data_IF_746309074165
#
_entry.id   IF_746309074165
#
_cell.length_a   1.000
_cell.length_b   1.000
_cell.length_c   1.000
_cell.angle_alpha   90.00
_cell.angle_beta   90.00
_cell.angle_gamma   90.00
#
_symmetry.space_group_name_H-M   'P 1'
#
loop_
_entity.id
_entity.type
_entity.pdbx_description
1 polymer ?
#
# COMPACT_ATOMS: atom_id res chain seq x y z
N UNK A 1 10.61 -2.64 11.60
CA UNK A 1 9.83 -3.55 11.82
C UNK A 1 10.51 -5.01 11.64
N UNK A 2 10.12 -5.36 12.51
CA UNK A 2 11.20 -7.22 12.91
C UNK A 2 9.62 -8.06 13.17
N UNK A 3 10.05 -9.45 12.61
CA UNK A 3 9.03 -10.54 12.16
C UNK A 3 7.77 -10.46 11.54
N UNK A 4 7.81 -10.29 10.59
CA UNK A 4 6.12 -10.00 9.76
C UNK A 4 6.30 -11.08 8.45
N UNK A 5 5.15 -11.67 8.09
CA UNK A 5 5.69 -12.33 6.83
C UNK A 5 4.80 -11.73 5.52
N UNK A 6 5.50 -11.79 4.47
CA UNK A 6 5.13 -11.16 3.50
C UNK A 6 4.29 -12.07 2.78
N UNK A 7 2.89 -11.89 2.06
CA UNK A 7 2.27 -12.15 0.98
C UNK A 7 1.85 -11.51 -0.05
N UNK A 8 1.58 -12.25 -0.44
CA UNK A 8 1.06 -11.50 -2.04
C UNK A 8 -0.65 -10.69 -1.92
N UNK A 9 -0.53 -9.38 -2.48
CA UNK A 9 -1.88 -9.08 -2.40
C UNK A 9 -2.81 -9.15 -3.13
N UNK A 10 -3.94 -9.97 -2.77
CA UNK A 10 -4.40 -10.97 -3.88
C UNK A 10 -6.17 -10.64 -3.48
N UNK A 11 -7.15 -10.53 -4.23
CA UNK A 11 -8.46 -9.82 -4.54
C UNK A 11 -8.93 -8.66 -4.71
N UNK A 12 -10.15 -8.20 -4.66
CA UNK A 12 -10.54 -6.86 -5.30
C UNK A 12 -10.53 -5.98 -3.85
N UNK A 13 -10.27 -6.61 -3.05
CA UNK A 13 -10.64 -5.08 -1.59
C UNK A 13 -9.38 -5.48 -0.98
N UNK A 14 -8.74 -3.85 -2.01
CA UNK A 14 -7.35 -3.69 -1.49
C UNK A 14 -7.29 -2.20 -1.37
N UNK A 15 -6.13 -1.54 -0.69
CA UNK A 15 -6.53 -0.23 -0.44
C UNK A 15 -5.11 0.75 -1.33
N UNK A 16 -3.70 -0.29 -1.83
CA UNK A 16 -3.29 -0.19 -2.00
C UNK A 16 -2.57 -0.57 -3.52
N UNK A 17 -1.89 -0.26 -4.65
CA UNK A 17 -1.51 -1.18 -5.77
C UNK A 17 -0.54 -2.04 -5.27
N UNK A 18 0.41 -2.16 -4.12
CA UNK A 18 1.13 -3.06 -3.75
C UNK A 18 1.06 -3.92 -3.84
N UNK A 19 1.81 -4.76 -4.85
CA UNK A 19 1.48 -6.25 -5.02
C UNK A 19 1.76 -7.02 -3.77
N UNK A 20 2.54 -6.81 -2.82
CA UNK A 20 2.50 -7.91 -1.46
C UNK A 20 1.39 -6.79 -0.29
N UNK A 21 0.98 -7.58 0.37
CA UNK A 21 0.96 -7.07 2.09
C UNK A 21 1.58 -7.96 3.13
N UNK A 22 2.03 -7.13 4.16
CA UNK A 22 2.30 -7.82 5.40
C UNK A 22 1.72 -8.27 6.44
N UNK A 23 1.76 -9.57 7.08
CA UNK A 23 0.86 -10.06 8.10
C UNK A 23 1.86 -10.05 9.61
N UNK A 24 0.99 -9.25 10.36
CA UNK A 24 1.72 -9.33 11.35
C UNK A 24 1.60 -10.89 12.01
N UNK A 25 2.86 -11.30 12.94
CA UNK A 25 3.14 -12.71 13.68
C UNK A 25 2.74 -12.43 14.92
N UNK A 26 2.39 -12.97 16.01
CA UNK A 26 2.45 -12.69 17.69
C UNK A 26 3.86 -12.22 18.24
N UNK A 27 5.10 -12.73 17.31
CA UNK A 27 6.34 -11.88 17.53
C UNK A 27 6.84 -10.79 16.69
N UNK A 28 5.95 -10.13 15.49
CA UNK A 28 5.79 -8.59 15.37
C UNK A 28 6.35 -7.94 16.24
N UNK A 29 7.44 -6.62 16.30
CA UNK A 29 7.77 -6.19 17.16
C UNK A 29 7.46 -4.46 16.46
N UNK A 30 6.74 -3.57 17.06
CA UNK A 30 6.53 -2.15 16.55
C UNK A 30 7.14 -1.37 17.05
N UNK A 31 7.77 0.15 16.62
CA UNK A 31 8.04 0.77 17.53
C UNK A 31 7.83 2.39 16.59
N UNK A 32 7.63 3.53 17.57
CA UNK A 32 7.28 4.51 16.79
C UNK A 32 8.89 5.17 16.40
N UNK A 33 8.47 5.79 15.18
CA UNK A 33 9.58 6.36 14.27
C UNK A 33 9.24 7.52 13.91
N UNK A 34 9.50 8.79 14.16
CA UNK A 34 9.64 9.83 13.33
C UNK A 34 10.23 10.23 12.44
N UNK A 35 10.29 10.58 11.15
CA UNK A 35 11.02 11.37 10.12
C UNK A 35 10.70 12.04 8.98
N UNK A 36 11.44 12.83 8.32
CA UNK A 36 10.36 13.53 7.17
C UNK A 36 10.53 12.57 6.13
N UNK A 37 11.41 10.98 6.18
CA UNK A 37 11.25 10.77 4.91
C UNK A 37 9.50 9.75 5.19
N UNK A 38 9.01 9.76 5.90
CA UNK A 38 7.35 8.90 6.24
C UNK A 38 6.31 9.62 6.03
N UNK A 39 6.04 10.23 4.73
CA UNK A 39 4.63 10.81 4.42
C UNK A 39 4.06 10.84 5.72
N UNK A 40 3.17 11.55 5.82
CA UNK A 40 2.08 11.75 6.94
C UNK A 40 0.38 10.96 6.28
N UNK A 41 -0.22 11.14 5.01
CA UNK A 41 -0.93 10.72 4.70
C UNK A 41 -0.88 9.42 4.26
N UNK A 42 0.28 9.05 3.49
CA UNK A 42 0.29 7.41 2.69
C UNK A 42 -0.41 8.21 1.08
N UNK A 43 -0.53 9.10 1.04
CA UNK A 43 -1.48 9.63 -0.49
C UNK A 43 -0.01 9.60 -1.47
N UNK A 44 -0.63 9.17 -2.54
CA UNK A 44 -0.22 9.07 -3.89
C UNK A 44 -1.39 9.91 -4.92
N UNK A 45 -0.68 11.16 -5.33
CA UNK A 45 -1.08 12.21 -5.92
C UNK A 45 -1.24 11.73 -7.49
N UNK A 46 -2.41 11.56 -8.25
CA UNK A 46 -2.00 11.65 -9.72
C UNK A 46 -3.12 12.86 -10.48
N UNK A 47 -2.20 13.29 -11.76
CA UNK A 47 -3.20 14.36 -12.47
C UNK A 47 -4.53 13.46 -12.94
N UNK A 48 -5.41 14.59 -13.38
CA UNK A 48 -6.67 13.93 -14.19
C UNK A 48 -6.34 13.15 -15.31
N UNK A 49 -5.35 13.90 -16.20
CA UNK A 49 -5.28 13.42 -17.36
C UNK A 49 -4.86 12.30 -17.37
N UNK A 50 -3.73 12.03 -16.61
CA UNK A 50 -3.31 10.52 -16.06
C UNK A 50 -4.13 9.74 -15.73
N UNK A 51 -5.06 10.01 -14.96
CA UNK A 51 -6.64 8.85 -14.55
C UNK A 51 -7.61 8.76 -15.99
N UNK A 52 -7.45 9.69 -16.81
CA UNK A 52 -8.40 9.97 -17.86
C UNK A 52 -7.67 8.87 -19.30
N UNK A 53 -6.36 8.57 -19.15
CA UNK A 53 -5.11 8.10 -19.95
C UNK A 53 -5.39 6.40 -19.36
N UNK A 54 -5.65 6.05 -18.24
CA UNK A 54 -5.44 4.47 -18.09
C UNK A 54 -6.69 3.61 -19.03
N UNK A 55 -5.67 2.68 -18.90
CA UNK A 55 -6.65 1.61 -19.87
C UNK A 55 -8.14 0.86 -19.21
N UNK A 56 -8.92 0.63 -20.05
CA UNK A 56 -10.32 -0.12 -19.42
C UNK A 56 -10.17 -1.20 -18.60
N UNK A 57 -9.23 -1.73 -18.23
CA UNK A 57 -9.02 -2.62 -17.79
C UNK A 57 -7.82 -2.39 -16.42
N UNK A 58 -7.63 -1.45 -16.11
CA UNK A 58 -7.22 -0.87 -15.21
C UNK A 58 -7.36 -0.96 -13.65
N UNK A 59 -6.41 -1.07 -13.35
CA UNK A 59 -7.09 -2.28 -11.43
C UNK A 59 -7.13 -0.95 -10.78
N UNK A 60 -8.97 0.00 -10.73
CA UNK A 60 -8.84 0.30 -9.92
C UNK A 60 -9.06 0.05 -8.47
N UNK A 61 -8.45 0.60 -7.53
CA UNK A 61 -8.60 0.43 -5.84
C UNK A 61 -10.31 0.33 -5.36
N UNK A 62 -10.86 -0.78 -4.54
CA UNK A 62 -12.23 -0.61 -3.89
C UNK A 62 -12.31 0.22 -2.54
#
# INVERSE_FOLDING_TARGET
>A
MTFFTVTTSTGAYRSTLHPYKLVFQMKTRLELSEGPEISRYGLSLSMIGEICAHPPDYDYLV
#
